data_IF_572386272811
#
_entry.id   IF_572386272811
#
_cell.length_a   1.000
_cell.length_b   1.000
_cell.length_c   1.000
_cell.angle_alpha   90.00
_cell.angle_beta   90.00
_cell.angle_gamma   90.00
#
_symmetry.space_group_name_H-M   'P 1'
#
loop_
_entity.id
_entity.type
_entity.pdbx_description
1 polymer ?
#
# COMPACT_ATOMS: atom_id res chain seq x y z
N UNK A 1 22.20 -19.75 -10.15
CA UNK A 1 21.89 -19.74 -8.58
C UNK A 1 21.74 -20.71 -7.32
N UNK A 2 22.40 -20.19 -6.27
CA UNK A 2 21.95 -21.21 -5.16
C UNK A 2 20.98 -21.69 -4.56
N UNK A 3 20.65 -22.69 -3.89
CA UNK A 3 19.00 -22.75 -3.95
C UNK A 3 19.10 -22.16 -2.67
N UNK A 4 19.83 -21.82 -1.78
CA UNK A 4 19.71 -20.50 -0.60
C UNK A 4 19.39 -19.26 -1.19
N UNK A 5 20.00 -18.81 -1.65
CA UNK A 5 18.89 -17.26 -2.75
C UNK A 5 18.19 -17.03 -2.99
N UNK A 6 17.45 -18.32 -3.34
CA UNK A 6 16.01 -18.20 -3.92
C UNK A 6 15.73 -18.46 -2.62
N UNK A 7 15.87 -18.54 -1.56
CA UNK A 7 14.90 -19.15 -0.31
C UNK A 7 14.18 -17.71 0.05
N UNK A 8 15.67 -17.08 0.43
CA UNK A 8 16.04 -15.79 1.03
C UNK A 8 14.85 -14.68 0.24
N UNK A 9 15.28 -14.98 -1.12
CA UNK A 9 14.33 -13.98 -1.90
C UNK A 9 12.97 -13.96 -1.93
N UNK A 10 12.03 -15.34 -1.77
CA UNK A 10 11.21 -16.10 -1.32
C UNK A 10 10.59 -15.08 0.21
N UNK A 11 11.39 -15.35 1.24
CA UNK A 11 11.14 -15.02 2.37
C UNK A 11 10.99 -13.76 2.56
N UNK A 12 11.81 -12.75 1.26
CA UNK A 12 11.80 -10.98 1.24
C UNK A 12 10.65 -11.08 0.90
N UNK A 13 10.27 -10.92 -0.11
CA UNK A 13 9.15 -11.34 -0.88
C UNK A 13 7.69 -11.55 0.14
N UNK A 14 7.63 -12.07 0.90
CA UNK A 14 6.34 -12.53 1.45
C UNK A 14 6.52 -11.65 2.47
N UNK A 15 7.57 -11.41 3.41
CA UNK A 15 7.30 -10.14 4.54
C UNK A 15 7.38 -8.79 3.29
N UNK A 16 7.36 -8.55 2.53
CA UNK A 16 7.34 -7.28 1.88
C UNK A 16 5.55 -7.36 1.56
N UNK A 17 5.07 -8.31 1.37
CA UNK A 17 3.74 -8.51 0.91
C UNK A 17 2.54 -8.59 2.11
N UNK A 18 3.28 -8.88 3.43
CA UNK A 18 2.62 -9.32 4.53
C UNK A 18 2.30 -7.32 5.01
N UNK A 19 3.18 -7.14 4.66
CA UNK A 19 3.80 -5.24 5.02
C UNK A 19 2.74 -4.56 4.02
N UNK A 20 2.44 -4.69 2.63
CA UNK A 20 1.40 -4.50 1.90
C UNK A 20 0.31 -4.88 2.08
N UNK A 21 0.00 -5.44 2.79
CA UNK A 21 -1.50 -6.27 3.28
C UNK A 21 -1.70 -5.32 4.68
N UNK A 22 -1.14 -5.21 5.49
CA UNK A 22 -1.37 -4.57 6.63
C UNK A 22 -1.40 -2.90 6.78
N UNK A 23 -0.37 -2.95 5.93
CA UNK A 23 -0.50 -0.99 5.13
C UNK A 23 -1.89 -0.80 4.38
N UNK A 24 -2.32 -1.61 3.84
CA UNK A 24 -3.78 -1.97 2.76
C UNK A 24 -5.03 -1.91 4.08
N UNK A 25 -4.76 -2.15 4.77
CA UNK A 25 -5.73 -2.64 5.88
C UNK A 25 -5.93 -1.61 6.54
N UNK A 26 -4.58 -0.92 7.07
CA UNK A 26 -4.67 0.29 8.27
C UNK A 26 -5.07 1.25 7.45
N UNK A 27 -4.64 1.67 5.85
CA UNK A 27 -5.29 2.73 5.34
C UNK A 27 -7.10 2.69 4.90
N UNK A 28 -7.43 1.32 4.65
CA UNK A 28 -8.71 1.28 4.37
C UNK A 28 -9.41 1.54 5.54
N UNK A 29 -9.13 0.89 6.56
CA UNK A 29 -9.85 1.00 7.79
C UNK A 29 -9.86 2.83 8.30
N UNK A 30 -8.55 2.50 8.70
CA UNK A 30 -7.91 4.84 9.52
C UNK A 30 -8.98 5.45 8.48
N UNK A 31 -8.93 5.81 6.97
CA UNK A 31 -9.40 6.39 6.49
C UNK A 31 -11.24 6.84 7.08
N UNK A 32 -11.62 5.32 7.20
CA UNK A 32 -12.64 5.60 7.42
C UNK A 32 -13.21 6.13 8.90
N UNK A 33 -12.09 5.66 9.40
CA UNK A 33 -12.08 6.33 11.34
C UNK A 33 -11.95 7.58 11.32
N UNK A 34 -11.24 8.69 10.28
CA UNK A 34 -11.24 9.82 10.04
C UNK A 34 -12.58 10.49 10.13
N UNK A 35 -13.01 9.69 8.55
CA UNK A 35 -13.86 10.13 8.10
C UNK A 35 -15.13 10.36 9.31
N UNK A 36 -15.53 9.19 9.98
CA UNK A 36 -16.32 9.55 10.83
C UNK A 36 -16.43 10.72 11.61
N UNK A 37 -15.22 11.71 12.12
CA UNK A 37 -15.73 12.54 13.27
C UNK A 37 -16.26 13.45 12.27
N UNK A 38 -16.31 13.90 10.76
CA UNK A 38 -16.52 14.47 10.07
C UNK A 38 -17.70 14.29 9.35
N UNK A 39 -18.62 13.48 9.57
CA UNK A 39 -19.78 13.00 9.02
C UNK A 39 -20.83 13.78 9.57
N UNK A 40 -20.95 14.86 9.95
CA UNK A 40 -22.24 15.49 10.91
C UNK A 40 -21.94 16.97 10.10
N UNK A 41 -20.70 16.96 9.34
CA UNK A 41 -20.41 18.47 8.72
C UNK A 41 -20.98 18.30 7.45
N UNK A 42 -21.71 19.19 6.70
CA UNK A 42 -22.30 18.89 4.82
C UNK A 42 -21.51 20.57 4.56
N UNK A 43 -21.06 19.67 3.33
CA UNK A 43 -19.73 20.71 2.25
C UNK A 43 -20.39 20.45 1.09
N UNK A 44 -21.17 21.38 -0.19
CA UNK A 44 -21.78 20.91 -1.51
C UNK A 44 -22.86 20.00 -1.70
N UNK A 45 -23.80 19.78 -0.59
CA UNK A 45 -24.52 18.73 -0.60
C UNK A 45 -24.37 17.32 0.17
N UNK A 46 -22.85 17.42 0.15
CA UNK A 46 -22.40 15.93 0.95
C UNK A 46 -21.85 16.27 2.28
N UNK A 47 -21.76 14.84 2.88
CA UNK A 47 -20.89 14.79 4.19
C UNK A 47 -19.47 14.71 4.02
N UNK A 48 -18.81 16.15 4.54
CA UNK A 48 -17.55 16.37 4.63
C UNK A 48 -16.65 15.04 4.76
N UNK A 49 -16.80 14.23 5.63
CA UNK A 49 -16.59 13.09 5.77
C UNK A 49 -16.69 12.07 4.57
N UNK A 50 -17.92 12.05 4.10
CA UNK A 50 -17.61 10.82 2.72
C UNK A 50 -16.85 11.52 2.01
N UNK A 51 -16.44 13.03 1.26
CA UNK A 51 -15.68 13.94 0.34
C UNK A 51 -14.19 12.62 0.68
N UNK A 52 -14.05 13.41 1.80
CA UNK A 52 -12.43 12.85 2.33
C UNK A 52 -12.23 11.50 2.23
N UNK A 53 -13.30 10.53 2.77
CA UNK A 53 -12.97 9.51 2.36
C UNK A 53 -12.83 8.82 0.56
N UNK A 54 -13.33 9.54 -0.15
CA UNK A 54 -13.67 9.36 -1.77
C UNK A 54 -12.42 9.91 -2.08
N UNK A 55 -11.76 10.59 -1.49
CA UNK A 55 -10.62 11.15 -2.25
C UNK A 55 -8.98 10.97 -1.53
N UNK A 56 -9.17 10.51 -0.15
CA UNK A 56 -8.20 10.22 0.62
C UNK A 56 -7.47 8.78 0.11
N UNK A 57 -8.42 7.82 0.19
CA UNK A 57 -8.87 6.73 0.39
C UNK A 57 -8.10 6.13 -1.30
N UNK A 58 -8.04 6.68 -2.70
CA UNK A 58 -7.54 6.13 -3.77
C UNK A 58 -5.82 6.91 -4.21
N UNK A 59 -5.96 7.76 -3.21
CA UNK A 59 -4.27 8.88 -3.19
C UNK A 59 -3.59 7.62 -2.60
N UNK A 60 -3.97 7.39 -1.00
CA UNK A 60 -3.37 6.67 -0.45
C UNK A 60 -3.27 5.26 -0.76
N UNK A 61 -3.92 4.66 -1.68
CA UNK A 61 -3.93 3.17 -2.12
C UNK A 61 -3.23 3.34 -3.32
N UNK A 62 -2.97 4.15 -4.18
CA UNK A 62 -1.99 4.46 -5.58
C UNK A 62 -0.69 4.75 -4.69
N UNK A 63 -0.50 5.68 -3.96
CA UNK A 63 0.84 5.85 -2.96
C UNK A 63 1.50 4.68 -3.20
N UNK A 64 0.80 3.71 -1.86
CA UNK A 64 1.26 2.36 -1.82
C UNK A 64 1.44 1.16 -2.49
N UNK A 65 0.54 1.13 -3.38
CA UNK A 65 1.25 0.66 -5.18
C UNK A 65 2.62 1.21 -5.64
N UNK A 66 2.86 2.58 -6.12
CA UNK A 66 3.78 2.95 -6.29
C UNK A 66 5.19 2.91 -5.00
N UNK A 67 4.55 2.74 -4.00
CA UNK A 67 5.85 2.57 -3.35
C UNK A 67 6.45 0.95 -3.16
N UNK A 68 5.54 -0.04 -3.69
CA UNK A 68 5.13 -1.90 -3.58
C UNK A 68 6.17 -1.98 -4.83
N UNK A 69 5.85 -1.19 -5.41
CA UNK A 69 6.56 -1.17 -6.72
C UNK A 69 8.33 -0.93 -6.80
N UNK A 70 8.51 -0.01 -6.06
CA UNK A 70 10.22 0.32 -5.81
C UNK A 70 10.63 -0.51 -5.27
N UNK A 71 9.77 -1.06 -4.00
CA UNK A 71 10.28 -1.98 -2.83
C UNK A 71 10.51 -3.37 -4.03
N UNK A 72 9.61 -3.60 -4.57
CA UNK A 72 9.75 -5.08 -4.98
C UNK A 72 10.70 -5.29 -6.25
N UNK A 73 11.00 -3.88 -6.77
CA UNK A 73 12.24 -3.47 -8.06
C UNK A 73 13.43 -3.76 -7.29
N UNK A 74 13.76 -3.25 -6.34
CA UNK A 74 14.93 -2.74 -4.98
C UNK A 74 14.99 -4.44 -4.90
N UNK A 75 14.30 -5.25 -4.53
CA UNK A 75 14.10 -6.47 -4.29
C UNK A 75 14.89 -7.34 -5.06
N UNK A 76 14.22 -6.85 -5.84
CA UNK A 76 14.14 -7.68 -7.33
C UNK A 76 16.14 -8.02 -7.71
N UNK A 77 16.01 -6.57 -8.12
CA UNK A 77 18.07 -5.75 -7.98
C UNK A 77 18.92 -6.72 -7.24
N UNK A 78 18.84 -6.51 -5.77
CA UNK A 78 19.27 -7.43 -4.56
C UNK A 78 19.72 -8.27 -5.04
N UNK A 79 18.40 -9.41 -5.42
CA UNK A 79 18.90 -11.16 -5.21
C UNK A 79 18.94 -11.71 -7.14
N UNK A 80 19.24 -10.61 -7.82
CA UNK A 80 19.95 -10.55 -9.25
C UNK A 80 18.54 -11.26 -10.31
N UNK A 81 17.31 -10.98 -9.69
CA UNK A 81 16.13 -11.22 -10.19
C UNK A 81 15.81 -9.77 -11.52
N UNK A 82 16.38 -8.71 -10.92
CA UNK A 82 16.03 -7.36 -12.01
C UNK A 82 15.53 -7.96 -13.92
N UNK A 83 14.47 -7.89 -14.69
CA UNK A 83 14.59 -8.21 -15.44
C UNK A 83 15.40 -7.16 -16.40
N UNK A 84 16.48 -7.46 -17.59
CA UNK A 84 17.16 -6.94 -18.08
C UNK A 84 16.79 -5.08 -17.91
N UNK A 85 18.09 -4.38 -17.84
CA UNK A 85 17.60 -3.04 -18.24
C UNK A 85 17.70 -3.00 -19.90
#
# INVERSE_FOLDING_TARGET
MIRGDRERYWRSTKRLMAAVVFLWLALGIGVYWLAADFAATVFLGFPVGYLLAALVSPVCLVGLIFWFADRQDRLDRDYGMAEGD
#
